data_IF_075563745143
#
_entry.id   IF_075563745143
#
_cell.length_a   1.000
_cell.length_b   1.000
_cell.length_c   1.000
_cell.angle_alpha   90.00
_cell.angle_beta   90.00
_cell.angle_gamma   90.00
#
_symmetry.space_group_name_H-M   'P 1'
#
loop_
_entity.id
_entity.type
_entity.pdbx_description
1 polymer ?
#
# COMPACT_ATOMS: atom_id res chain seq x y z
N UNK A 1 -26.14 14.88 4.83
CA UNK A 1 -25.17 14.45 4.06
C UNK A 1 -24.41 13.28 4.94
N UNK A 2 -23.69 12.18 4.47
CA UNK A 2 -22.87 11.97 5.48
C UNK A 2 -21.37 12.24 4.73
N UNK A 3 -20.15 13.41 4.91
CA UNK A 3 -19.23 13.52 4.83
C UNK A 3 -18.52 12.86 5.64
N UNK A 4 -18.17 11.74 4.35
CA UNK A 4 -16.79 10.79 4.95
C UNK A 4 -15.53 11.68 4.94
N UNK A 5 -15.09 12.01 6.14
CA UNK A 5 -13.67 12.55 5.73
C UNK A 5 -12.74 11.93 5.32
N UNK A 6 -11.54 12.62 4.45
CA UNK A 6 -10.67 11.71 3.79
C UNK A 6 -9.73 11.76 4.96
N UNK A 7 -10.01 10.60 5.78
CA UNK A 7 -8.93 10.07 6.70
C UNK A 7 -7.47 10.38 6.15
N UNK A 8 -6.82 11.15 6.30
CA UNK A 8 -5.38 11.54 5.74
C UNK A 8 -5.00 10.73 7.08
N UNK A 9 -4.47 9.45 6.38
CA UNK A 9 -3.30 8.11 7.15
C UNK A 9 -2.02 9.28 6.88
N UNK A 10 -1.83 10.14 8.10
CA UNK A 10 -0.66 11.02 8.29
C UNK A 10 0.64 10.03 8.70
N UNK A 11 1.72 10.61 8.86
CA UNK A 11 2.82 9.85 8.94
C UNK A 11 3.41 8.66 8.30
N UNK A 12 2.48 7.88 6.96
CA UNK A 12 2.97 7.19 6.23
C UNK A 12 3.98 7.79 5.14
N UNK A 13 4.93 7.64 4.45
CA UNK A 13 5.10 8.44 3.12
C UNK A 13 5.91 6.43 2.60
N UNK A 14 6.07 6.36 1.39
CA UNK A 14 6.78 5.78 0.78
C UNK A 14 8.41 6.54 0.20
N UNK A 15 9.16 5.66 0.17
CA UNK A 15 10.24 6.22 -0.39
C UNK A 15 11.40 5.78 -1.46
N UNK A 16 11.38 6.31 -2.42
CA UNK A 16 11.35 5.48 -4.06
C UNK A 16 11.00 6.80 -5.25
N UNK A 17 11.40 6.51 -6.25
CA UNK A 17 11.39 7.15 -7.17
C UNK A 17 9.65 6.75 -7.56
N UNK A 18 8.74 7.95 -8.02
CA UNK A 18 7.92 7.29 -8.43
C UNK A 18 7.19 6.79 -10.15
N UNK A 19 8.89 7.37 -10.50
CA UNK A 19 8.36 6.88 -11.79
C UNK A 19 9.42 5.18 -12.07
N UNK A 20 9.95 4.80 -11.37
CA UNK A 20 9.80 3.84 -11.07
C UNK A 20 10.03 3.29 -9.89
N UNK A 21 8.50 2.71 -10.11
CA UNK A 21 8.22 1.83 -8.62
C UNK A 21 8.31 0.82 -8.41
N UNK A 22 9.03 -0.28 -9.46
CA UNK A 22 9.50 -1.65 -9.15
C UNK A 22 11.07 -1.00 -8.30
N UNK A 23 11.65 0.20 -8.00
CA UNK A 23 12.63 -0.01 -7.23
C UNK A 23 11.95 0.41 -5.87
N UNK A 24 11.14 0.15 -5.49
CA UNK A 24 10.96 0.29 -4.10
C UNK A 24 9.54 -0.44 -3.67
N UNK A 25 8.55 -1.05 -4.50
CA UNK A 25 7.62 -1.53 -4.56
C UNK A 25 7.80 -2.96 -5.17
N UNK A 26 8.03 -4.12 -3.93
CA UNK A 26 7.92 -5.73 -4.34
C UNK A 26 6.58 -6.38 -4.10
N UNK A 27 6.19 -7.27 -5.11
CA UNK A 27 4.76 -8.13 -5.15
C UNK A 27 5.18 -9.20 -3.34
N UNK A 28 4.27 -9.45 -2.56
CA UNK A 28 4.20 -9.95 -1.05
C UNK A 28 3.63 -11.13 -1.38
N UNK A 29 3.94 -12.26 -1.14
CA UNK A 29 3.48 -13.33 -1.68
C UNK A 29 3.42 -13.90 -2.79
N UNK A 30 3.35 -13.99 -3.94
CA UNK A 30 2.68 -13.50 -5.23
C UNK A 30 2.18 -15.55 -5.76
N UNK A 31 1.96 -16.14 -4.55
CA UNK A 31 1.76 -18.02 -4.45
C UNK A 31 1.19 -18.05 -3.46
N UNK A 32 -0.05 -18.31 -2.89
CA UNK A 32 -0.15 -19.40 -1.79
C UNK A 32 -1.32 -20.11 -2.95
N UNK A 33 -1.10 -21.40 -2.64
CA UNK A 33 -1.30 -22.36 -3.26
C UNK A 33 -2.04 -22.52 -4.84
N UNK A 34 -3.36 -21.67 -4.66
CA UNK A 34 -4.14 -21.76 -6.10
C UNK A 34 -4.85 -20.13 -6.07
N UNK A 35 -4.44 -19.29 -5.83
CA UNK A 35 -4.31 -17.80 -5.87
C UNK A 35 -3.52 -16.97 -6.28
N UNK A 36 -3.27 -16.04 -6.81
CA UNK A 36 -2.31 -14.95 -6.80
C UNK A 36 -2.81 -13.89 -5.99
N UNK A 37 -1.65 -13.80 -4.97
CA UNK A 37 -2.16 -12.45 -4.34
C UNK A 37 -1.98 -11.02 -4.97
N UNK A 38 -2.61 -10.31 -4.80
CA UNK A 38 -2.24 -8.74 -5.67
C UNK A 38 -1.07 -7.82 -4.67
N UNK A 39 -0.95 -8.34 -3.77
CA UNK A 39 -0.46 -7.73 -2.31
C UNK A 39 1.43 -7.37 -3.01
N UNK A 40 1.35 -6.01 -2.12
CA UNK A 40 3.12 -5.40 -2.28
C UNK A 40 3.39 -5.11 -1.16
N UNK A 41 4.53 -5.27 -1.05
CA UNK A 41 5.52 -4.55 0.42
C UNK A 41 6.34 -3.54 0.15
N UNK A 42 6.74 -2.92 0.60
CA UNK A 42 7.98 -1.68 0.48
C UNK A 42 9.48 -2.57 0.67
N UNK A 43 10.29 -1.96 -0.32
CA UNK A 43 11.47 -2.81 0.07
C UNK A 43 12.53 -0.92 0.09
N UNK A 44 13.53 -1.40 0.27
CA UNK A 44 15.20 0.02 1.05
C UNK A 44 14.40 0.92 1.50
N UNK A 45 13.22 0.86 2.28
CA UNK A 45 12.74 1.78 3.33
C UNK A 45 12.73 1.37 5.24
N UNK A 46 13.34 2.04 5.65
CA UNK A 46 13.14 2.00 7.27
C UNK A 46 11.96 1.06 7.64
N UNK A 47 11.07 1.10 7.18
CA UNK A 47 9.35 1.09 7.88
C UNK A 47 9.20 -0.04 6.57
N UNK A 48 8.43 -1.46 6.79
CA UNK A 48 8.59 -2.14 6.12
C UNK A 48 6.55 -1.66 5.56
N UNK A 49 5.97 -1.99 5.00
CA UNK A 49 4.52 -1.56 4.56
C UNK A 49 4.04 -2.30 3.56
N UNK A 50 2.66 -3.39 4.04
CA UNK A 50 1.99 -3.70 2.69
C UNK A 50 0.93 -2.92 2.37
N UNK A 51 0.67 -3.53 1.13
CA UNK A 51 -0.08 -2.40 0.39
C UNK A 51 -1.11 -3.58 0.08
N UNK A 52 -2.61 -3.78 0.78
CA UNK A 52 -3.59 -5.11 0.25
C UNK A 52 -4.47 -4.56 -1.00
N UNK A 53 -4.97 -5.07 -1.77
CA UNK A 53 -5.95 -5.09 -2.31
C UNK A 53 -7.15 -4.34 -1.77
N UNK A 54 -7.80 -3.02 -2.30
CA UNK A 54 -8.71 -2.11 -1.51
C UNK A 54 -10.19 -3.23 -1.71
N UNK A 55 -10.78 -3.93 -2.29
CA UNK A 55 -11.61 -5.03 -2.30
C UNK A 55 -11.33 -5.71 -0.95
N UNK A 56 -10.17 -5.76 -0.35
CA UNK A 56 -9.63 -6.86 0.86
C UNK A 56 -10.17 -5.91 1.86
N UNK A 57 -10.37 -4.64 1.64
CA UNK A 57 -10.75 -3.77 3.07
C UNK A 57 -11.69 -3.99 3.61
N UNK A 58 -12.39 -3.99 4.99
CA UNK A 58 -13.55 -4.09 5.60
C UNK A 58 -13.61 -2.75 6.33
N UNK A 59 -14.08 -2.60 7.30
CA UNK A 59 -14.69 -1.94 8.33
C UNK A 59 -13.26 -1.16 9.16
N UNK A 60 -11.95 -1.32 7.66
CA UNK A 60 -10.99 -0.34 8.41
C UNK A 60 -10.88 1.10 7.66
N UNK A 61 -9.88 1.62 8.30
CA UNK A 61 -9.91 3.31 7.58
C UNK A 61 -8.54 3.07 6.08
N UNK A 62 -8.77 3.17 5.32
CA UNK A 62 -7.57 3.09 4.40
C UNK A 62 -7.30 4.33 3.54
N UNK A 63 -6.22 4.62 2.61
CA UNK A 63 -5.92 5.60 1.83
C UNK A 63 -5.75 4.59 0.74
N UNK A 64 -5.71 5.41 -0.89
CA UNK A 64 -5.12 5.05 -2.01
C UNK A 64 -4.10 5.89 -2.50
N UNK A 65 -3.66 7.23 -1.42
CA UNK A 65 -3.19 7.89 -1.73
C UNK A 65 -1.67 8.01 -0.77
N UNK A 66 -0.79 8.33 -1.21
CA UNK A 66 0.72 8.13 -0.24
C UNK A 66 1.54 8.92 -0.48
N UNK A 67 2.33 9.84 0.03
CA UNK A 67 3.47 10.74 -0.32
C UNK A 67 4.56 9.46 -0.66
N UNK A 68 5.08 10.33 -1.67
CA UNK A 68 6.96 9.84 -1.94
C UNK A 68 7.80 10.46 -1.55
N UNK A 69 8.68 9.68 -0.89
CA UNK A 69 9.97 11.23 -0.61
C UNK A 69 11.41 10.53 -1.05
#
# INVERSE_FOLDING_TARGET
EKTYPNYRISGIALTGDPAEPGTFLIPDDEREWTYWRGDYRTRGQAKDIRLIPLHEVRDEVYTVYFSVS
#
